data_IF_676840445324
#
_entry.id   IF_676840445324
#
_cell.length_a   1.000
_cell.length_b   1.000
_cell.length_c   1.000
_cell.angle_alpha   90.00
_cell.angle_beta   90.00
_cell.angle_gamma   90.00
#
_symmetry.space_group_name_H-M   'P 1'
#
loop_
_entity.id
_entity.type
_entity.pdbx_description
1 polymer ?
#
# COMPACT_ATOMS: atom_id res chain seq x y z
N UNK A 1 -11.24 -30.44 -10.14
CA UNK A 1 -10.94 -29.33 -9.19
C UNK A 1 -9.51 -29.16 -9.39
N UNK A 2 -9.18 -28.04 -9.45
CA UNK A 2 -8.37 -26.86 -9.94
C UNK A 2 -7.78 -27.04 -8.13
N UNK A 3 -5.89 -27.39 -8.07
CA UNK A 3 -5.40 -27.56 -7.08
C UNK A 3 -4.99 -26.00 -7.35
N UNK A 4 -4.54 -25.31 -5.86
CA UNK A 4 -4.17 -23.83 -5.52
C UNK A 4 -3.03 -24.09 -5.97
N UNK A 5 -2.47 -22.99 -6.74
CA UNK A 5 -1.36 -22.39 -7.30
C UNK A 5 -0.03 -22.38 -6.21
N UNK A 6 -0.91 -21.65 -5.17
CA UNK A 6 0.39 -21.53 -3.69
C UNK A 6 -0.76 -21.93 -2.48
N UNK A 7 0.66 -22.52 -1.58
CA UNK A 7 -0.18 -22.76 -0.26
C UNK A 7 0.77 -22.24 0.54
N UNK A 8 0.47 -21.14 1.67
CA UNK A 8 1.49 -20.31 2.20
C UNK A 8 1.18 -20.69 3.74
N UNK A 9 1.79 -21.19 4.78
CA UNK A 9 0.92 -20.96 5.98
C UNK A 9 1.35 -19.74 6.73
N UNK A 10 0.30 -19.48 7.99
CA UNK A 10 0.34 -17.92 7.67
C UNK A 10 0.53 -18.00 9.50
N UNK A 11 1.34 -17.04 10.29
CA UNK A 11 1.63 -16.55 11.20
C UNK A 11 0.43 -16.20 12.17
N UNK A 12 0.19 -16.72 13.37
CA UNK A 12 -1.16 -16.14 14.25
C UNK A 12 -0.42 -15.06 15.15
N UNK A 13 -1.05 -13.66 15.48
CA UNK A 13 -0.57 -12.56 16.59
C UNK A 13 -1.37 -12.93 17.49
N UNK A 14 -0.75 -12.53 18.76
CA UNK A 14 0.14 -12.24 18.92
C UNK A 14 0.81 -13.66 19.32
N UNK A 15 2.31 -13.90 18.79
CA UNK A 15 3.26 -14.84 19.06
C UNK A 15 2.95 -15.52 19.94
N UNK A 16 2.81 -15.13 21.05
CA UNK A 16 3.10 -15.50 22.74
C UNK A 16 1.85 -16.17 22.64
N UNK A 17 1.75 -17.47 23.31
CA UNK A 17 0.67 -17.95 23.26
C UNK A 17 0.90 -19.10 24.59
N UNK A 18 0.67 -18.03 25.45
CA UNK A 18 0.33 -18.85 26.92
C UNK A 18 -0.82 -19.68 26.60
N UNK A 19 -1.50 -19.40 26.40
CA UNK A 19 -2.60 -20.50 26.36
C UNK A 19 -2.23 -21.76 25.89
N UNK A 20 -1.19 -21.92 24.66
CA UNK A 20 -0.79 -23.42 24.81
C UNK A 20 0.53 -23.72 25.29
N UNK A 21 0.82 -22.77 25.87
CA UNK A 21 1.54 -23.86 27.71
C UNK A 21 0.93 -23.97 28.58
N UNK A 22 -0.17 -23.21 29.27
CA UNK A 22 -0.87 -23.59 29.96
C UNK A 22 -2.20 -24.07 30.03
N UNK A 23 -2.64 -24.03 28.87
CA UNK A 23 -3.64 -24.77 28.35
C UNK A 23 -5.10 -23.55 28.59
N UNK A 24 -6.09 -24.06 27.95
CA UNK A 24 -7.23 -22.90 28.05
C UNK A 24 -8.03 -23.40 29.35
N UNK A 25 -8.70 -22.90 30.11
CA UNK A 25 -9.60 -23.52 31.56
C UNK A 25 -11.11 -23.36 30.97
N UNK A 26 -11.88 -24.15 31.40
CA UNK A 26 -13.06 -24.11 31.66
C UNK A 26 -13.79 -22.42 31.30
N UNK A 27 -14.45 -22.49 29.95
CA UNK A 27 -15.59 -20.95 29.60
C UNK A 27 -14.11 -20.21 29.48
N UNK A 28 -12.94 -20.12 29.47
CA UNK A 28 -11.74 -19.57 28.44
C UNK A 28 -11.95 -19.74 26.57
N UNK A 29 -11.75 -18.43 25.95
CA UNK A 29 -11.78 -18.84 24.85
C UNK A 29 -10.25 -17.87 23.93
N UNK A 30 -9.78 -18.40 23.39
CA UNK A 30 -8.54 -17.98 22.79
C UNK A 30 -8.69 -17.71 21.33
N UNK A 31 -8.28 -16.22 21.45
CA UNK A 31 -8.51 -15.43 19.95
C UNK A 31 -7.03 -14.88 19.77
N UNK A 32 -6.68 -15.26 17.98
CA UNK A 32 -5.53 -14.95 17.31
C UNK A 32 -6.32 -13.70 16.36
N UNK A 33 -5.17 -12.90 15.90
CA UNK A 33 -5.49 -12.46 14.49
C UNK A 33 -4.36 -13.06 13.32
N UNK A 34 -5.15 -13.32 12.71
CA UNK A 34 -4.44 -13.60 11.12
C UNK A 34 -4.09 -12.56 10.36
N UNK A 35 -2.50 -12.09 10.09
CA UNK A 35 -2.73 -10.86 8.62
C UNK A 35 -1.90 -11.43 7.48
N UNK A 36 -2.49 -11.29 6.09
CA UNK A 36 -1.76 -11.87 4.97
C UNK A 36 -1.91 -10.49 3.82
N UNK A 37 -0.99 -10.11 3.30
CA UNK A 37 -0.97 -9.48 1.84
C UNK A 37 -1.29 -9.99 0.57
N UNK A 38 -2.21 -9.86 0.46
CA UNK A 38 -3.41 -10.52 -0.82
C UNK A 38 -3.11 -10.01 -2.13
N UNK A 39 -1.84 -10.57 -3.04
CA UNK A 39 -1.62 -10.04 -4.60
C UNK A 39 -2.09 -10.17 -5.54
N UNK A 40 -2.55 -11.39 -5.09
CA UNK A 40 -3.33 -11.86 -6.60
C UNK A 40 -5.03 -11.74 -6.38
N UNK A 41 -5.95 -11.63 -7.59
CA UNK A 41 -7.20 -11.62 -7.56
C UNK A 41 -7.75 -12.70 -7.87
N UNK A 42 -9.20 -12.94 -7.87
CA UNK A 42 -9.41 -14.17 -7.48
C UNK A 42 -10.19 -14.80 -6.16
N UNK A 43 -10.35 -16.27 -6.69
CA UNK A 43 -10.96 -17.32 -5.59
C UNK A 43 -9.62 -17.43 -4.75
N UNK A 44 -10.08 -17.16 -3.45
CA UNK A 44 -8.56 -17.37 -2.28
C UNK A 44 -9.98 -18.53 -1.16
N UNK A 45 -8.64 -19.45 -0.43
CA UNK A 45 -9.60 -20.17 0.67
C UNK A 45 -8.77 -20.46 1.71
N UNK A 46 -9.01 -19.49 2.96
CA UNK A 46 -8.35 -19.92 4.13
C UNK A 46 -8.81 -21.11 4.88
N UNK A 47 -7.78 -22.13 4.71
CA UNK A 47 -8.01 -23.31 5.78
C UNK A 47 -7.66 -23.17 7.28
N UNK A 48 -8.50 -22.70 8.27
CA UNK A 48 -8.08 -22.68 9.49
C UNK A 48 -8.50 -24.24 10.03
N UNK A 49 -7.64 -25.00 10.82
CA UNK A 49 -7.18 -25.80 11.42
C UNK A 49 -6.90 -25.89 13.09
N UNK A 50 -7.63 -26.21 13.86
CA UNK A 50 -7.14 -26.22 15.13
C UNK A 50 -7.56 -27.87 15.87
N UNK A 51 -6.51 -27.99 16.49
CA UNK A 51 -5.97 -29.11 17.09
C UNK A 51 -5.56 -28.87 18.83
N UNK A 52 -6.80 -29.85 19.37
CA UNK A 52 -6.52 -29.64 20.91
C UNK A 52 -6.43 -31.10 21.36
N UNK A 53 -6.06 -31.00 22.77
CA UNK A 53 -5.73 -32.40 23.62
C UNK A 53 -6.91 -32.16 24.62
N UNK A 54 -8.07 -33.02 24.69
CA UNK A 54 -8.87 -32.73 25.90
C UNK A 54 -8.13 -33.27 27.04
N UNK A 55 -7.99 -32.61 28.46
CA UNK A 55 -7.31 -33.57 29.58
C UNK A 55 -8.08 -33.69 30.99
N UNK A 56 -8.99 -33.22 30.58
CA UNK A 56 -10.46 -33.37 31.59
C UNK A 56 -11.00 -34.99 32.03
N UNK A 57 -11.04 -35.42 32.89
CA UNK A 57 -11.11 -36.74 33.58
C UNK A 57 -12.65 -36.41 34.29
N UNK A 58 -13.63 -37.21 33.46
CA UNK A 58 -15.23 -37.11 33.67
C UNK A 58 -14.85 -37.79 35.47
N UNK A 59 -16.20 -36.97 36.03
CA UNK A 59 -16.87 -37.39 37.19
C UNK A 59 -17.19 -39.19 37.76
N UNK A 60 -17.06 -39.75 35.76
CA UNK A 60 -17.78 -41.00 36.52
C UNK A 60 -16.30 -42.08 35.46
N UNK A 61 -15.38 -41.65 35.98
CA UNK A 61 -13.80 -42.42 35.82
C UNK A 61 -13.84 -43.64 34.77
N UNK A 62 -13.86 -42.72 33.38
CA UNK A 62 -13.88 -43.25 32.36
C UNK A 62 -12.65 -42.25 32.03
N UNK A 63 -11.33 -42.78 32.10
CA UNK A 63 -10.22 -41.66 31.79
C UNK A 63 -10.75 -41.49 30.20
N UNK A 64 -10.83 -40.29 29.71
CA UNK A 64 -11.00 -39.04 28.44
C UNK A 64 -9.12 -38.99 27.94
N UNK A 65 -8.34 -40.29 28.04
CA UNK A 65 -7.50 -40.17 27.39
C UNK A 65 -6.96 -39.28 26.32
N UNK A 66 -6.19 -38.44 26.89
CA UNK A 66 -5.43 -37.48 25.87
C UNK A 66 -5.71 -37.33 24.67
N UNK A 67 -7.25 -37.83 24.46
CA UNK A 67 -7.05 -37.78 22.54
C UNK A 67 -7.26 -36.28 21.53
N UNK A 68 -6.56 -36.49 20.95
CA UNK A 68 -6.04 -35.35 19.90
C UNK A 68 -7.71 -34.80 19.23
N UNK A 69 -8.09 -34.33 19.28
CA UNK A 69 -9.24 -33.47 17.94
C UNK A 69 -8.76 -32.72 17.54
N UNK A 70 -9.11 -32.67 16.36
CA UNK A 70 -8.36 -31.54 15.17
C UNK A 70 -10.22 -31.17 14.64
N UNK A 71 -10.20 -29.93 14.54
CA UNK A 71 -11.24 -29.34 13.55
C UNK A 71 -11.40 -28.45 12.51
N UNK A 72 -11.73 -28.74 11.14
CA UNK A 72 -10.62 -27.74 10.24
C UNK A 72 -11.97 -27.16 9.30
N UNK A 73 -12.01 -25.69 9.29
CA UNK A 73 -13.17 -25.00 8.53
C UNK A 73 -12.07 -24.29 7.62
N UNK A 74 -13.02 -24.21 6.33
CA UNK A 74 -12.55 -23.47 4.87
C UNK A 74 -13.38 -22.08 4.49
N UNK A 75 -12.73 -21.05 4.18
CA UNK A 75 -13.49 -19.69 4.38
C UNK A 75 -12.88 -19.69 3.05
N UNK A 76 -14.14 -19.58 1.94
CA UNK A 76 -13.54 -19.01 0.53
C UNK A 76 -14.16 -17.55 0.45
N UNK A 77 -13.56 -16.76 -0.32
CA UNK A 77 -13.74 -15.38 -0.25
C UNK A 77 -13.06 -14.84 -2.14
N UNK A 78 -13.10 -14.06 -2.65
CA UNK A 78 -12.69 -13.30 -3.28
C UNK A 78 -11.71 -12.23 -3.08
N UNK A 79 -10.70 -12.12 -3.84
CA UNK A 79 -9.93 -11.10 -3.90
C UNK A 79 -10.26 -10.22 -4.99
N UNK A 80 -10.67 -8.88 -4.96
CA UNK A 80 -11.27 -7.78 -6.05
C UNK A 80 -10.53 -6.80 -5.52
N UNK A 81 -9.83 -5.35 -6.71
CA UNK A 81 -9.55 -4.65 -6.69
C UNK A 81 -10.12 -3.53 -5.92
N UNK A 82 -9.32 -2.88 -4.68
CA UNK A 82 -10.88 -1.68 -4.62
C UNK A 82 -10.01 -0.54 -4.66
N UNK A 83 -8.96 -0.16 -5.01
CA UNK A 83 -8.75 1.22 -6.02
C UNK A 83 -8.34 1.15 -7.29
N UNK A 84 -8.97 1.68 -8.74
CA UNK A 84 -8.08 2.10 -9.76
C UNK A 84 -7.81 3.50 -9.57
N UNK A 85 -6.12 3.69 -10.22
CA UNK A 85 -5.61 4.77 -10.60
C UNK A 85 -5.07 5.00 -12.14
N UNK A 86 -5.13 6.21 -12.53
CA UNK A 86 -4.79 6.52 -13.55
C UNK A 86 -4.03 7.86 -13.40
N UNK A 87 -3.20 7.79 -14.05
CA UNK A 87 -2.36 9.00 -13.43
C UNK A 87 -1.69 9.66 -14.98
N UNK A 88 -1.39 10.93 -15.04
CA UNK A 88 -1.25 11.45 -16.13
C UNK A 88 0.17 12.54 -15.56
N UNK A 89 0.73 13.24 -16.15
CA UNK A 89 2.03 13.74 -15.94
C UNK A 89 2.04 15.21 -17.06
N UNK A 90 1.77 16.08 -17.03
CA UNK A 90 2.50 17.43 -17.80
C UNK A 90 3.44 18.10 -17.01
N UNK A 91 4.24 18.76 -18.10
CA UNK A 91 5.17 19.51 -18.03
C UNK A 91 5.18 21.38 -17.72
N UNK A 92 5.43 21.64 -16.67
CA UNK A 92 5.25 22.93 -15.96
C UNK A 92 7.02 23.53 -17.13
N UNK A 93 6.53 24.94 -16.59
CA UNK A 93 7.81 25.70 -17.59
C UNK A 93 8.88 25.86 -16.62
N UNK A 94 10.38 25.20 -16.75
CA UNK A 94 11.69 24.84 -16.06
C UNK A 94 11.79 25.82 -15.31
N UNK A 95 12.28 25.97 -14.28
CA UNK A 95 12.86 27.06 -13.23
C UNK A 95 14.41 26.95 -13.69
N UNK A 96 14.56 28.55 -13.98
CA UNK A 96 16.30 28.42 -14.41
C UNK A 96 16.63 29.43 -12.99
N UNK A 97 17.83 28.81 -12.66
CA UNK A 97 18.70 28.95 -11.34
C UNK A 97 20.04 29.45 -12.11
N UNK A 98 20.52 30.56 -11.07
CA UNK A 98 22.09 30.86 -11.62
C UNK A 98 23.16 29.30 -10.99
N UNK A 99 23.94 29.46 -11.46
CA UNK A 99 24.54 28.37 -11.69
C UNK A 99 26.67 28.90 -12.00
N UNK A 100 26.71 28.60 -10.45
CA UNK A 100 28.39 29.15 -10.67
C UNK A 100 29.17 28.35 -11.21
N UNK A 101 28.70 27.18 -10.80
CA UNK A 101 29.72 25.89 -12.21
C UNK A 101 30.08 26.38 -13.48
N UNK A 102 28.82 26.88 -13.99
CA UNK A 102 29.07 27.44 -15.67
C UNK A 102 29.70 28.20 -15.67
N UNK A 103 30.04 29.43 -15.14
CA UNK A 103 30.47 31.16 -14.86
C UNK A 103 29.88 31.62 -14.67
N UNK A 104 30.10 33.48 -14.56
CA UNK A 104 29.49 34.41 -14.16
C UNK A 104 27.85 34.92 -14.43
N UNK A 105 27.89 34.02 -15.61
CA UNK A 105 26.59 34.59 -16.33
C UNK A 105 25.70 33.02 -16.36
N UNK A 106 26.47 31.86 -16.25
CA UNK A 106 25.33 30.40 -16.08
C UNK A 106 24.05 30.46 -15.48
N UNK A 107 23.20 30.09 -16.69
CA UNK A 107 22.08 29.24 -15.64
C UNK A 107 21.88 28.00 -16.17
N UNK A 108 20.78 27.30 -14.94
CA UNK A 108 20.68 25.79 -15.41
C UNK A 108 19.31 25.84 -15.22
N UNK A 109 18.77 25.14 -16.10
CA UNK A 109 17.03 24.78 -16.33
C UNK A 109 16.94 23.41 -15.39
N UNK A 110 16.23 23.89 -14.27
CA UNK A 110 15.52 22.67 -13.38
C UNK A 110 14.18 22.02 -13.98
N UNK A 111 13.82 21.15 -14.59
CA UNK A 111 12.42 20.57 -14.84
C UNK A 111 11.80 20.40 -13.95
N UNK A 112 10.17 20.68 -13.95
CA UNK A 112 9.06 20.57 -13.65
C UNK A 112 8.03 19.79 -13.74
N UNK A 113 7.37 19.27 -13.31
CA UNK A 113 6.30 18.56 -13.73
C UNK A 113 5.09 18.59 -12.96
N UNK A 114 3.91 19.07 -12.81
CA UNK A 114 2.41 18.43 -12.21
C UNK A 114 2.30 16.80 -12.88
N UNK A 115 1.96 16.27 -11.69
CA UNK A 115 1.72 14.59 -11.77
C UNK A 115 0.11 15.01 -10.99
N UNK A 116 -1.02 14.24 -11.93
CA UNK A 116 -1.93 14.27 -11.34
C UNK A 116 -2.13 12.56 -11.24
N UNK A 117 -3.23 12.10 -10.19
CA UNK A 117 -3.82 10.99 -10.39
C UNK A 117 -4.90 10.83 -10.23
N UNK A 118 -5.76 10.22 -10.49
CA UNK A 118 -7.05 9.96 -10.24
C UNK A 118 -7.77 8.55 -10.02
N UNK A 119 -8.03 8.27 -8.47
CA UNK A 119 -8.19 7.44 -7.32
C UNK A 119 -9.74 7.09 -7.97
N UNK A 120 -10.09 5.75 -8.14
CA UNK A 120 -11.46 5.26 -8.55
C UNK A 120 -11.41 4.15 -7.49
N UNK A 121 -12.79 4.38 -6.54
CA UNK A 121 -13.62 3.33 -5.71
C UNK A 121 -13.83 2.29 -6.99
N UNK A 122 -13.04 0.97 -6.97
CA UNK A 122 -13.88 0.40 -7.69
C UNK A 122 -14.34 -0.93 -6.99
N UNK A 123 -14.35 -1.31 -5.94
CA UNK A 123 -14.96 -2.18 -5.03
C UNK A 123 -16.24 -1.66 -4.28
N UNK A 124 -16.82 -2.75 -3.49
CA UNK A 124 -18.31 -2.84 -3.00
C UNK A 124 -18.69 -1.73 -1.84
N UNK A 125 -17.13 -1.71 -1.28
CA UNK A 125 -17.29 -1.14 0.28
C UNK A 125 -16.80 0.65 -0.03
N UNK A 126 -16.98 1.39 0.99
CA UNK A 126 -16.42 2.82 1.42
C UNK A 126 -15.55 2.67 1.65
N UNK A 127 -13.95 3.55 1.25
CA UNK A 127 -13.02 3.58 1.90
C UNK A 127 -12.47 4.83 2.29
N UNK A 128 -11.95 4.60 3.29
CA UNK A 128 -10.45 6.35 3.75
C UNK A 128 -9.72 6.37 3.09
N UNK A 129 -9.20 7.26 2.84
CA UNK A 129 -7.85 7.40 1.77
C UNK A 129 -7.23 7.83 3.17
N UNK A 130 -6.15 7.04 3.34
CA UNK A 130 -5.35 7.54 4.85
C UNK A 130 -4.24 8.36 3.90
N UNK A 131 -3.22 8.25 2.86
CA UNK A 131 -2.34 9.12 2.77
C UNK A 131 -2.02 8.25 1.03
N UNK A 132 -1.94 9.23 0.56
CA UNK A 132 -1.33 9.56 -1.36
C UNK A 132 0.01 9.90 -1.05
N UNK A 133 1.20 8.99 -1.10
CA UNK A 133 2.47 9.83 -1.31
C UNK A 133 3.55 9.12 -2.52
N UNK A 134 3.47 10.21 -3.51
CA UNK A 134 4.64 10.39 -4.07
C UNK A 134 6.07 9.76 -3.64
N UNK A 135 6.75 8.98 -4.43
CA UNK A 135 8.16 8.90 -4.18
C UNK A 135 8.86 8.80 -5.18
N UNK A 136 9.17 10.00 -4.98
CA UNK A 136 10.25 10.56 -6.56
C UNK A 136 11.30 9.89 -6.53
N UNK A 137 11.96 9.36 -8.03
CA UNK A 137 13.21 9.15 -8.13
C UNK A 137 14.41 10.41 -8.16
N UNK A 138 15.57 10.22 -7.83
CA UNK A 138 16.65 11.11 -7.78
C UNK A 138 16.72 11.45 -9.18
N UNK A 139 16.91 12.83 -9.55
CA UNK A 139 16.76 13.74 -8.90
C UNK A 139 15.53 14.92 -8.36
N UNK A 140 14.89 14.04 -8.36
CA UNK A 140 13.18 14.48 -8.37
C UNK A 140 13.35 14.94 -6.94
N UNK A 141 12.18 15.61 -6.25
CA UNK A 141 11.24 16.25 -4.88
C UNK A 141 10.21 15.90 -5.50
N UNK A 142 9.21 15.66 -4.48
CA UNK A 142 7.89 15.59 -4.71
C UNK A 142 6.91 16.35 -3.73
N UNK A 143 6.17 17.49 -3.81
CA UNK A 143 5.52 18.40 -2.98
C UNK A 143 4.13 17.97 -3.53
N UNK A 144 3.35 17.15 -2.15
CA UNK A 144 1.86 17.12 -2.08
C UNK A 144 1.27 18.77 -2.75
N UNK A 145 -0.22 18.50 -3.34
CA UNK A 145 -1.39 19.25 -3.61
C UNK A 145 -2.34 18.89 -3.11
N UNK A 146 -2.52 18.66 -2.19
CA UNK A 146 -4.00 17.44 -2.06
C UNK A 146 -4.29 18.02 -0.35
N UNK A 147 -5.47 16.99 0.43
CA UNK A 147 -5.96 18.00 1.30
C UNK A 147 -4.67 17.55 2.89
N UNK A 148 -3.93 16.81 2.40
CA UNK A 148 -2.59 16.36 3.40
C UNK A 148 -1.12 17.56 3.24
N UNK A 149 -1.79 18.58 2.47
CA UNK A 149 -0.82 19.68 2.55
C UNK A 149 -0.80 20.32 4.32
N UNK A 150 0.26 20.54 4.68
CA UNK A 150 0.33 21.59 5.46
C UNK A 150 -0.10 22.47 6.22
N UNK A 151 -1.28 23.06 6.62
CA UNK A 151 -1.86 24.16 6.50
C UNK A 151 -0.98 25.36 7.83
N UNK A 152 -0.28 26.19 7.64
CA UNK A 152 0.38 27.09 9.06
C UNK A 152 -0.76 27.13 10.08
N UNK A 153 -1.80 27.61 9.65
CA UNK A 153 -2.32 27.57 11.19
C UNK A 153 -4.15 27.13 11.68
N UNK A 154 -3.91 25.58 10.92
CA UNK A 154 -5.48 24.93 10.93
C UNK A 154 -5.55 23.68 11.58
N UNK A 155 -6.60 23.18 12.20
CA UNK A 155 -6.52 21.89 12.18
C UNK A 155 -6.22 20.89 10.63
N UNK A 156 -5.91 19.67 10.77
CA UNK A 156 -5.51 18.79 9.59
C UNK A 156 -6.77 18.43 8.97
N UNK A 157 -7.19 18.50 8.09
CA UNK A 157 -8.38 18.60 7.52
C UNK A 157 -8.43 16.65 7.31
N UNK A 158 -9.54 16.32 7.73
CA UNK A 158 -9.83 14.87 7.80
C UNK A 158 -9.32 14.15 6.14
N UNK A 159 -9.44 12.86 6.26
CA UNK A 159 -9.05 11.79 5.13
C UNK A 159 -10.06 11.91 4.67
N UNK A 160 -10.29 12.17 3.15
CA UNK A 160 -11.29 12.26 2.66
C UNK A 160 -11.67 10.60 2.56
N UNK A 161 -13.53 10.38 2.36
CA UNK A 161 -14.15 8.84 2.58
C UNK A 161 -14.49 9.21 0.58
N UNK A 162 -14.24 7.90 0.22
CA UNK A 162 -14.65 7.23 -1.16
C UNK A 162 -15.63 6.63 -0.88
N UNK A 163 -16.84 6.59 -1.59
CA UNK A 163 -18.26 5.18 -1.58
C UNK A 163 -17.71 5.01 -3.11
N UNK A 164 -18.34 3.25 -3.45
CA UNK A 164 -18.08 2.70 -4.31
C UNK A 164 -18.87 3.85 -5.50
N UNK A 165 -17.47 3.79 -6.67
CA UNK A 165 -17.91 4.78 -8.03
C UNK A 165 -17.13 5.87 -7.58
N UNK A 166 -16.50 6.22 -6.41
CA UNK A 166 -16.38 7.89 -6.31
C UNK A 166 -15.07 7.75 -6.88
N UNK A 167 -15.00 9.22 -7.01
CA UNK A 167 -13.71 9.53 -7.67
C UNK A 167 -12.96 10.66 -7.18
N UNK A 168 -11.19 10.23 -6.76
CA UNK A 168 -10.36 11.12 -6.10
C UNK A 168 -9.83 11.64 -7.09
N UNK A 169 -9.36 12.99 -7.38
CA UNK A 169 -8.34 13.87 -7.81
C UNK A 169 -7.16 14.17 -7.16
N UNK A 170 -6.15 13.97 -7.11
CA UNK A 170 -4.74 13.75 -6.43
C UNK A 170 -3.96 14.77 -7.10
N UNK A 171 -3.02 15.15 -6.48
CA UNK A 171 -1.98 15.93 -7.18
C UNK A 171 -0.89 16.17 -6.50
N UNK A 172 0.44 16.26 -7.59
CA UNK A 172 1.66 16.25 -6.80
C UNK A 172 2.59 17.14 -7.71
N UNK A 173 3.28 18.61 -6.92
CA UNK A 173 4.84 19.02 -7.71
C UNK A 173 5.88 18.17 -7.88
N UNK A 174 6.44 18.21 -9.20
CA UNK A 174 7.66 17.34 -9.02
C UNK A 174 8.89 18.28 -9.51
N UNK A 175 9.65 18.66 -8.87
CA UNK A 175 10.58 19.29 -9.14
C UNK A 175 11.80 18.85 -9.36
N UNK A 176 13.01 19.26 -10.27
CA UNK A 176 14.14 18.07 -9.78
C UNK A 176 15.01 19.54 -9.01
N UNK A 177 15.88 18.96 -8.10
CA UNK A 177 16.38 19.67 -7.02
C UNK A 177 17.58 20.07 -7.45
N UNK A 178 18.17 21.21 -7.35
CA UNK A 178 19.13 21.78 -7.28
C UNK A 178 20.27 21.42 -6.82
N UNK A 179 21.54 21.11 -7.80
CA UNK A 179 23.01 20.75 -7.28
C UNK A 179 22.66 19.16 -6.67
N UNK A 180 21.76 18.43 -7.16
CA UNK A 180 21.82 17.15 -7.02
C UNK A 180 22.02 16.36 -8.46
N UNK A 181 23.19 15.50 -7.85
CA UNK A 181 24.16 15.18 -8.97
C UNK A 181 23.48 13.61 -9.29
N UNK A 182 22.96 12.73 -8.25
CA UNK A 182 22.55 11.48 -8.33
C UNK A 182 21.10 11.50 -8.93
N UNK A 183 21.48 10.10 -10.25
CA UNK A 183 19.89 10.11 -11.03
C UNK A 183 20.15 11.01 -12.06
N UNK A 184 21.05 12.29 -11.78
CA UNK A 184 20.86 13.35 -13.24
C UNK A 184 21.51 12.86 -14.84
N UNK A 185 22.43 11.54 -14.43
CA UNK A 185 22.93 11.40 -16.07
C UNK A 185 21.83 10.65 -16.61
N UNK A 186 21.21 9.79 -15.45
CA UNK A 186 20.46 8.22 -15.89
C UNK A 186 18.91 9.43 -16.60
N UNK A 187 18.57 10.28 -16.10
CA UNK A 187 17.49 11.39 -16.68
C UNK A 187 18.10 11.91 -17.85
N UNK A 188 19.10 12.80 -18.16
CA UNK A 188 19.67 12.95 -19.02
C UNK A 188 19.77 12.09 -20.91
N UNK A 189 20.41 10.82 -19.96
CA UNK A 189 19.83 9.66 -20.80
C UNK A 189 18.67 9.10 -21.67
N UNK A 190 17.67 8.98 -20.45
CA UNK A 190 16.58 8.80 -20.77
C UNK A 190 15.76 9.78 -21.72
N UNK A 191 15.65 10.95 -20.95
CA UNK A 191 15.41 11.97 -22.15
C UNK A 191 16.30 12.14 -23.29
N UNK A 192 17.42 12.02 -23.64
CA UNK A 192 17.59 11.95 -25.43
C UNK A 192 17.22 10.68 -25.69
N UNK A 193 17.24 9.45 -25.34
CA UNK A 193 16.76 8.54 -25.52
C UNK A 193 15.26 8.07 -25.97
N UNK A 194 14.66 8.01 -25.01
CA UNK A 194 13.23 8.28 -25.05
C UNK A 194 11.86 9.29 -25.02
N UNK A 195 12.81 10.49 -24.53
CA UNK A 195 12.50 11.48 -24.38
C UNK A 195 10.87 11.41 -23.33
N UNK A 196 11.75 11.02 -22.16
CA UNK A 196 10.73 10.86 -21.27
C UNK A 196 11.70 10.97 -19.85
N UNK A 197 11.09 11.26 -19.04
CA UNK A 197 11.98 11.16 -17.27
C UNK A 197 10.73 10.00 -16.46
N UNK A 198 11.53 9.50 -15.95
CA UNK A 198 10.85 8.88 -14.35
C UNK A 198 10.66 9.57 -13.39
N UNK A 199 9.26 9.70 -12.90
CA UNK A 199 9.27 10.77 -11.86
C UNK A 199 9.51 10.24 -10.34
N UNK A 200 8.66 8.61 -10.45
CA UNK A 200 8.67 7.78 -9.22
C UNK A 200 7.73 6.84 -9.29
N UNK A 201 7.26 6.62 -8.18
CA UNK A 201 5.81 5.41 -7.93
C UNK A 201 5.25 6.26 -6.91
N UNK A 202 4.16 6.57 -6.77
CA UNK A 202 2.79 6.69 -6.58
C UNK A 202 1.94 5.67 -5.39
N UNK A 203 2.49 5.50 -4.45
CA UNK A 203 1.84 4.79 -3.15
C UNK A 203 0.47 5.64 -2.15
N UNK A 204 -0.99 4.63 -2.46
CA UNK A 204 -1.79 4.75 -1.80
C UNK A 204 -2.17 3.82 -0.88
N UNK A 205 -2.63 4.93 0.40
CA UNK A 205 -2.88 3.78 1.62
C UNK A 205 -4.31 3.88 2.02
N UNK A 206 -5.38 2.90 2.33
CA UNK A 206 -6.44 3.71 2.89
C UNK A 206 -7.40 2.11 3.62
N UNK A 207 -8.00 2.70 4.49
CA UNK A 207 -8.75 2.05 5.61
C UNK A 207 -10.48 1.67 4.90
N UNK A 208 -10.79 0.62 5.05
CA UNK A 208 -12.41 -0.34 4.76
C UNK A 208 -12.92 0.22 5.91
N UNK A 209 -14.20 -0.18 6.35
CA UNK A 209 -15.25 0.11 6.83
C UNK A 209 -15.12 -0.69 8.34
N UNK A 210 -14.13 -1.97 8.18
CA UNK A 210 -14.16 -2.54 9.39
C UNK A 210 -12.76 -2.65 9.63
N UNK A 211 -11.92 -1.31 9.62
CA UNK A 211 -10.79 -0.74 10.24
C UNK A 211 -9.39 -2.17 9.46
N UNK A 212 -9.96 -2.65 8.38
CA UNK A 212 -8.91 -3.30 7.59
C UNK A 212 -8.13 -2.08 7.00
N UNK A 213 -6.59 -2.42 6.34
CA UNK A 213 -5.96 -1.52 5.83
C UNK A 213 -5.55 -2.03 4.21
N UNK A 214 -5.39 -1.61 3.73
CA UNK A 214 -5.52 -1.52 1.86
C UNK A 214 -3.73 -0.32 1.17
N UNK A 215 -3.07 -1.44 0.86
CA UNK A 215 -2.24 -0.41 -0.09
C UNK A 215 -2.09 -1.01 -1.52
N UNK A 216 -2.00 0.09 -1.90
CA UNK A 216 -1.37 -0.48 -3.63
C UNK A 216 -0.28 0.80 -4.03
N UNK A 217 0.93 0.08 -4.77
CA UNK A 217 1.89 1.27 -5.21
C UNK A 217 1.86 0.83 -6.83
N UNK A 218 1.58 2.20 -7.21
CA UNK A 218 2.06 2.14 -8.78
C UNK A 218 4.07 1.53 -9.22
N UNK A 219 3.65 1.44 -10.61
CA UNK A 219 4.68 1.22 -11.45
C UNK A 219 5.75 2.09 -11.76
N UNK A 220 6.94 2.47 -12.49
CA UNK A 220 7.27 4.22 -12.24
C UNK A 220 6.53 5.00 -13.41
N UNK A 221 6.19 5.86 -12.76
CA UNK A 221 5.55 6.89 -13.41
C UNK A 221 6.59 7.50 -14.74
N UNK A 222 5.91 7.78 -15.21
CA UNK A 222 6.68 8.50 -16.85
C UNK A 222 6.32 9.73 -17.14
N UNK A 223 7.04 10.80 -17.72
CA UNK A 223 6.42 11.71 -18.49
C UNK A 223 6.43 11.44 -20.10
N UNK A 224 5.38 12.11 -20.37
CA UNK A 224 5.17 12.09 -21.90
C UNK A 224 6.18 12.45 -22.55
N UNK A 225 6.56 11.67 -23.93
CA UNK A 225 7.70 11.92 -25.04
C UNK A 225 7.26 13.11 -25.59
N UNK A 226 8.41 13.75 -25.45
CA UNK A 226 8.62 14.80 -25.78
C UNK A 226 8.53 14.96 -27.41
N UNK A 227 7.34 14.93 -28.17
CA UNK A 227 7.42 15.35 -29.85
C UNK A 227 8.19 16.83 -30.03
#
# INVERSE_FOLDING_TARGET
>A
MQTPSQVASLGLEPADDTAARDGLQKGQSLQKIVRFDLKEEGNHILAVSVSYTETLIGLDAQAASGRVRTFRKLYQFVAQPCLSVRTKSSELTPLEVENKSLGPYGKTRLLRFALEAQLENVGDGAVVVQQTRLNPKPPFKAISLNWDLEAPDGPDPPPPTLNPRDVLQVAFLVEQEEGQQEGLEALQKDMKRDGRAVLGQLSIEWRGPMGDKGYLTTGNLLTRRRT
#
